data_IF_657071916835
#
_entry.id   IF_657071916835
#
_cell.length_a   1.000
_cell.length_b   1.000
_cell.length_c   1.000
_cell.angle_alpha   90.00
_cell.angle_beta   90.00
_cell.angle_gamma   90.00
#
_symmetry.space_group_name_H-M   'P 1'
#
loop_
_entity.id
_entity.type
_entity.pdbx_description
1 polymer ?
#
# COMPACT_ATOMS: atom_id res chain seq x y z
N UNK A 1 -13.29 13.42 -14.92
CA UNK A 1 -13.60 12.31 -14.20
C UNK A 1 -13.05 11.03 -15.14
N UNK A 2 -12.06 9.85 -14.61
CA UNK A 2 -11.62 9.08 -15.76
C UNK A 2 -12.23 7.79 -15.49
N UNK A 3 -12.68 7.85 -16.32
CA UNK A 3 -14.21 6.15 -16.82
C UNK A 3 -13.00 5.30 -16.38
N UNK A 4 -13.39 4.68 -15.47
CA UNK A 4 -12.86 3.07 -14.90
C UNK A 4 -13.56 2.42 -15.56
N UNK A 5 -12.55 1.86 -17.10
CA UNK A 5 -12.27 0.64 -17.99
C UNK A 5 -12.56 -0.47 -16.82
N UNK A 6 -13.24 -1.05 -17.06
CA UNK A 6 -13.74 -2.60 -16.72
C UNK A 6 -12.47 -3.51 -17.26
N UNK A 7 -11.67 -4.32 -16.40
CA UNK A 7 -10.32 -4.43 -16.98
C UNK A 7 -10.99 -6.40 -16.12
N UNK A 8 -10.51 -6.72 -17.65
CA UNK A 8 -10.70 -8.25 -17.27
C UNK A 8 -9.88 -9.22 -16.83
N UNK A 9 -9.55 -9.76 -15.68
CA UNK A 9 -8.55 -10.63 -15.14
C UNK A 9 -8.86 -11.96 -15.59
N UNK A 10 -8.60 -13.10 -15.96
CA UNK A 10 -8.48 -14.21 -16.36
C UNK A 10 -7.39 -14.77 -15.84
N UNK A 11 -7.61 -16.06 -14.63
CA UNK A 11 -7.13 -16.89 -14.13
C UNK A 11 -7.15 -18.49 -14.37
N UNK A 12 -6.26 -19.40 -13.87
CA UNK A 12 -6.30 -20.81 -13.82
C UNK A 12 -6.44 -21.16 -12.92
N UNK A 13 -7.42 -22.29 -12.18
CA UNK A 13 -6.98 -22.96 -11.13
C UNK A 13 -7.07 -24.52 -11.84
N UNK A 14 -6.49 -25.51 -10.43
CA UNK A 14 -6.88 -26.51 -10.58
C UNK A 14 -8.05 -27.01 -10.31
N UNK A 15 -8.94 -28.13 -11.01
CA UNK A 15 -10.35 -28.40 -9.89
C UNK A 15 -9.93 -28.29 -8.48
N UNK A 16 -9.36 -28.74 -7.83
CA UNK A 16 -9.56 -28.85 -6.36
C UNK A 16 -8.83 -27.11 -5.85
N UNK A 17 -8.25 -26.48 -6.23
CA UNK A 17 -8.50 -25.23 -5.62
C UNK A 17 -9.61 -24.62 -6.31
N UNK A 18 -10.42 -24.77 -7.22
CA UNK A 18 -11.22 -24.03 -7.84
C UNK A 18 -12.60 -24.27 -6.55
N UNK A 19 -13.22 -25.68 -6.46
CA UNK A 19 -14.17 -26.28 -5.52
C UNK A 19 -13.96 -26.08 -4.11
N UNK A 20 -12.86 -25.63 -3.66
CA UNK A 20 -12.40 -25.10 -2.40
C UNK A 20 -12.72 -23.88 -2.36
N UNK A 21 -12.53 -22.58 -3.34
CA UNK A 21 -12.85 -21.90 -3.07
C UNK A 21 -14.39 -21.29 -3.76
N UNK A 22 -15.25 -22.20 -3.98
CA UNK A 22 -16.62 -22.10 -4.70
C UNK A 22 -17.27 -22.41 -3.23
N UNK A 23 -16.60 -23.11 -2.33
CA UNK A 23 -16.89 -23.78 -0.84
C UNK A 23 -17.02 -22.04 0.29
N UNK A 24 -16.23 -22.07 -0.15
CA UNK A 24 -15.48 -20.63 0.98
C UNK A 24 -16.52 -19.60 0.24
N UNK A 25 -17.00 -19.12 -0.77
CA UNK A 25 -17.78 -18.31 -1.07
C UNK A 25 -18.94 -18.68 -0.98
N UNK A 26 -19.59 -19.39 -1.18
CA UNK A 26 -20.80 -19.86 -0.88
C UNK A 26 -20.96 -19.74 0.43
N UNK A 27 -20.45 -20.17 1.28
CA UNK A 27 -20.30 -20.16 3.25
C UNK A 27 -20.81 -18.30 3.27
N UNK A 28 -20.01 -17.55 2.31
CA UNK A 28 -20.61 -16.06 2.63
C UNK A 28 -21.59 -15.66 1.88
N UNK A 29 -22.20 -16.15 0.82
CA UNK A 29 -23.10 -16.14 0.05
C UNK A 29 -22.91 -14.76 -1.47
N UNK A 30 -21.33 -15.11 -1.38
CA UNK A 30 -20.88 -14.47 -2.70
C UNK A 30 -20.78 -15.43 -4.10
N UNK A 31 -20.66 -14.83 -5.03
CA UNK A 31 -20.09 -15.73 -5.87
C UNK A 31 -18.72 -15.90 -6.07
N UNK A 32 -17.86 -16.85 -6.75
CA UNK A 32 -16.58 -17.25 -7.27
C UNK A 32 -15.98 -15.66 -7.34
N UNK A 33 -16.21 -15.13 -8.56
CA UNK A 33 -15.54 -13.50 -8.65
C UNK A 33 -15.81 -12.86 -7.17
N UNK A 34 -16.54 -12.42 -6.91
CA UNK A 34 -16.62 -11.16 -5.81
C UNK A 34 -15.92 -11.93 -4.79
N UNK A 35 -15.77 -12.96 -4.46
CA UNK A 35 -15.15 -13.56 -3.17
C UNK A 35 -13.96 -13.59 -3.46
N UNK A 36 -13.41 -13.96 -5.23
CA UNK A 36 -11.89 -13.92 -5.46
C UNK A 36 -11.09 -12.31 -5.63
N UNK A 37 -12.08 -11.35 -5.85
CA UNK A 37 -11.67 -9.71 -6.14
C UNK A 37 -11.43 -9.65 -4.65
N UNK A 38 -12.61 -9.70 -3.23
CA UNK A 38 -12.09 -8.99 -2.54
C UNK A 38 -11.08 -10.20 -1.56
N UNK A 39 -10.94 -11.00 -1.86
CA UNK A 39 -9.65 -11.92 -1.31
C UNK A 39 -8.48 -11.03 -1.66
N UNK A 40 -8.33 -11.22 -2.92
CA UNK A 40 -7.29 -10.59 -3.92
C UNK A 40 -6.74 -8.75 -3.47
N UNK A 41 -7.90 -8.25 -3.30
CA UNK A 41 -8.03 -6.83 -3.15
C UNK A 41 -7.61 -6.64 -1.20
N UNK A 42 -7.86 -8.03 -0.68
CA UNK A 42 -7.22 -7.39 0.95
C UNK A 42 -5.69 -7.77 0.87
N UNK A 43 -5.46 -8.90 0.28
CA UNK A 43 -4.10 -9.77 -0.04
C UNK A 43 -3.12 -8.16 -0.41
N UNK A 44 -3.49 -7.89 -1.43
CA UNK A 44 -2.61 -6.58 -1.99
C UNK A 44 -2.33 -5.45 -1.24
N UNK A 45 -3.50 -4.93 -0.77
CA UNK A 45 -3.56 -3.98 0.58
C UNK A 45 -2.55 -4.20 1.50
N UNK A 46 -2.60 -5.69 2.36
CA UNK A 46 -1.72 -5.91 3.10
C UNK A 46 -0.19 -6.03 2.62
N UNK A 47 0.34 -6.57 1.40
CA UNK A 47 1.43 -6.67 1.12
C UNK A 47 1.77 -4.92 0.65
N UNK A 48 0.87 -4.15 0.24
CA UNK A 48 0.92 -3.01 0.15
C UNK A 48 1.59 -1.66 1.69
N UNK A 49 0.69 -2.39 2.08
CA UNK A 49 0.79 -1.61 3.83
C UNK A 49 2.06 -2.07 4.44
N UNK A 50 2.85 -3.41 4.19
CA UNK A 50 3.54 -3.86 4.75
C UNK A 50 5.11 -3.02 4.30
N UNK A 51 4.91 -2.45 3.36
CA UNK A 51 5.92 -1.39 2.68
C UNK A 51 6.21 -0.03 3.39
N UNK A 52 4.82 0.43 4.09
CA UNK A 52 4.87 1.74 4.33
C UNK A 52 4.88 1.54 6.01
N UNK A 53 4.61 0.54 6.58
CA UNK A 53 4.90 0.50 8.08
C UNK A 53 6.00 -0.26 8.43
N UNK A 54 6.71 1.38 9.18
CA UNK A 54 7.83 1.16 10.02
C UNK A 54 7.29 0.24 11.88
N UNK A 55 7.80 -1.03 11.83
CA UNK A 55 7.11 -1.14 13.43
C UNK A 55 9.10 -0.60 13.82
N UNK A 56 8.75 0.05 15.12
CA UNK A 56 9.86 0.57 15.54
C UNK A 56 9.96 0.41 16.80
N UNK A 57 10.61 0.14 17.80
CA UNK A 57 11.08 0.16 19.09
C UNK A 57 10.89 1.46 19.73
N UNK A 58 10.17 1.39 20.93
CA UNK A 58 10.31 3.03 21.74
C UNK A 58 12.07 3.44 22.04
N UNK A 59 13.11 2.88 22.11
CA UNK A 59 14.51 3.42 21.92
C UNK A 59 14.60 4.32 20.25
N UNK A 60 13.65 3.46 19.39
CA UNK A 60 14.08 4.22 18.56
C UNK A 60 13.21 5.34 17.86
N UNK A 61 11.95 5.03 18.26
CA UNK A 61 11.43 6.40 18.55
C UNK A 61 11.56 8.03 19.27
N UNK A 62 12.13 7.49 20.13
CA UNK A 62 12.83 8.45 21.09
C UNK A 62 14.08 8.81 20.56
N UNK A 63 15.40 7.98 19.82
CA UNK A 63 16.15 8.35 18.71
C UNK A 63 15.70 9.36 17.90
N UNK A 64 14.65 8.92 16.78
CA UNK A 64 14.03 9.67 15.85
C UNK A 64 13.30 11.04 16.11
N UNK A 65 13.13 11.29 17.42
CA UNK A 65 11.98 12.33 18.00
C UNK A 65 13.00 13.25 18.21
N UNK A 66 14.03 12.73 18.79
CA UNK A 66 15.58 13.53 19.17
C UNK A 66 16.25 14.09 17.74
N UNK A 67 16.52 13.38 16.26
CA UNK A 67 16.75 13.72 15.35
C UNK A 67 16.23 15.16 14.76
N UNK A 68 14.57 14.58 15.16
CA UNK A 68 13.08 15.48 14.38
C UNK A 68 13.11 16.67 15.18
N UNK A 69 14.02 16.67 16.43
CA UNK A 69 13.79 17.99 17.32
C UNK A 69 14.69 18.91 16.92
N UNK A 70 16.06 18.28 16.58
CA UNK A 70 16.94 19.55 16.32
C UNK A 70 16.91 20.55 15.22
N UNK A 71 16.85 21.69 15.32
CA UNK A 71 16.70 22.60 14.34
C UNK A 71 17.73 22.28 13.13
N UNK A 72 17.17 22.45 11.99
CA UNK A 72 18.05 21.80 10.51
C UNK A 72 19.30 22.94 11.16
N UNK A 73 20.30 22.52 11.18
CA UNK A 73 21.77 23.47 11.07
C UNK A 73 21.62 24.23 10.05
N UNK A 74 22.58 25.35 9.70
CA UNK A 74 22.58 26.24 8.28
C UNK A 74 23.80 25.26 7.79
N UNK A 75 23.05 24.01 7.01
CA UNK A 75 23.61 23.33 5.88
C UNK A 75 23.26 24.29 4.83
N UNK A 76 24.00 24.83 3.95
CA UNK A 76 24.16 25.45 2.90
C UNK A 76 23.28 24.92 1.88
N UNK A 77 23.56 23.68 1.55
CA UNK A 77 23.11 22.44 0.66
C UNK A 77 21.18 22.44 1.07
N UNK A 78 21.35 22.17 2.05
CA UNK A 78 19.65 22.18 2.80
C UNK A 78 19.12 23.46 2.24
N UNK A 79 19.53 24.60 2.46
CA UNK A 79 19.50 26.26 2.41
C UNK A 79 18.88 26.44 0.47
N UNK A 80 19.85 25.90 -0.36
CA UNK A 80 20.23 25.91 -1.25
C UNK A 80 18.31 25.37 -2.16
N UNK A 81 18.54 24.10 -1.87
CA UNK A 81 17.42 23.10 -1.97
C UNK A 81 16.03 23.93 -2.05
N UNK A 82 16.10 24.35 -0.98
CA UNK A 82 14.58 24.73 -0.62
C UNK A 82 14.30 26.26 -1.04
N UNK A 83 15.43 26.69 -1.12
CA UNK A 83 15.62 27.96 -2.26
C UNK A 83 15.19 27.82 -4.23
N UNK A 84 15.16 26.07 -4.56
CA UNK A 84 14.80 26.31 -5.66
C UNK A 84 14.02 26.23 -5.97
N UNK A 85 13.21 26.63 -6.86
CA UNK A 85 12.03 26.69 -7.41
C UNK A 85 11.34 25.44 -7.93
N UNK A 86 9.93 25.37 -7.37
CA UNK A 86 9.65 23.49 -7.30
C UNK A 86 9.68 23.41 -8.81
N UNK A 87 9.59 22.04 -9.51
CA UNK A 87 9.16 21.98 -10.87
C UNK A 87 7.60 22.28 -11.61
N UNK A 88 6.82 22.32 -10.60
CA UNK A 88 5.38 22.69 -10.67
C UNK A 88 5.22 24.16 -10.74
N UNK A 89 5.60 24.74 -10.41
CA UNK A 89 5.11 26.71 -10.22
C UNK A 89 6.20 26.98 -11.83
N UNK A 90 5.94 26.12 -12.84
CA UNK A 90 5.68 26.82 -14.15
C UNK A 90 4.78 27.22 -14.71
#
# INVERSE_FOLDING_TARGET
>A
MSISTAATINVRASVDVRDLIDRAAALQNKTRTDFMLDASCVAARQVLLDQVFFQISEEQMKAFDAVTAEPISKNAAIQKLLATKSPWEA
#
